data_IF_272057972118
#
_entry.id   IF_272057972118
#
_cell.length_a   1.000
_cell.length_b   1.000
_cell.length_c   1.000
_cell.angle_alpha   90.00
_cell.angle_beta   90.00
_cell.angle_gamma   90.00
#
_symmetry.space_group_name_H-M   'P 1'
#
loop_
_entity.id
_entity.type
_entity.pdbx_description
1 polymer ?
#
# COMPACT_ATOMS: atom_id res chain seq x y z
N UNK A 1 -1.78 11.92 18.80
CA UNK A 1 -0.76 12.45 17.94
C UNK A 1 -1.72 12.84 16.63
N UNK A 2 -2.07 10.95 15.94
CA UNK A 2 -2.63 11.21 14.61
C UNK A 2 -4.44 12.03 14.57
N UNK A 3 -4.86 11.47 16.05
CA UNK A 3 -6.02 12.15 16.63
C UNK A 3 -5.70 14.01 16.06
N UNK A 4 -5.03 14.27 16.68
CA UNK A 4 -5.01 15.99 16.62
C UNK A 4 -4.38 16.66 15.37
N UNK A 5 -3.71 15.40 14.43
CA UNK A 5 -3.71 15.77 13.19
C UNK A 5 -4.93 16.09 12.25
N UNK A 6 -5.54 14.83 12.90
CA UNK A 6 -7.06 14.64 12.11
C UNK A 6 -8.14 15.51 12.52
N UNK A 7 -7.71 16.04 13.74
CA UNK A 7 -9.02 16.88 13.98
C UNK A 7 -8.24 18.15 13.62
N UNK A 8 -7.17 18.88 13.45
CA UNK A 8 -7.05 20.16 12.85
C UNK A 8 -7.67 20.36 11.58
N UNK A 9 -6.66 19.40 10.13
CA UNK A 9 -7.21 18.94 9.27
C UNK A 9 -9.12 18.91 8.91
N UNK A 10 -9.54 18.14 9.79
CA UNK A 10 -11.35 18.03 9.30
C UNK A 10 -11.86 19.35 9.80
N UNK A 11 -10.92 20.12 10.72
CA UNK A 11 -11.56 21.47 11.31
C UNK A 11 -11.23 22.54 10.06
N UNK A 12 -9.81 22.42 9.53
CA UNK A 12 -9.61 23.57 8.13
C UNK A 12 -10.61 22.80 7.04
N UNK A 13 -10.97 21.91 6.79
CA UNK A 13 -11.45 21.67 5.64
C UNK A 13 -12.93 22.23 5.83
N UNK A 14 -13.78 21.63 6.86
CA UNK A 14 -14.93 22.17 7.45
C UNK A 14 -15.06 23.92 7.00
N UNK A 15 -14.21 24.54 7.62
CA UNK A 15 -13.66 26.36 7.41
C UNK A 15 -13.48 26.72 5.79
N UNK A 16 -12.48 25.83 4.79
CA UNK A 16 -12.94 25.78 3.45
C UNK A 16 -13.76 25.67 2.84
N UNK A 17 -14.54 24.96 3.15
CA UNK A 17 -16.56 25.08 2.43
C UNK A 17 -15.94 24.22 1.24
N UNK A 18 -15.67 23.33 0.87
CA UNK A 18 -15.45 22.87 -0.12
C UNK A 18 -16.54 22.53 -0.89
N UNK A 19 -16.80 22.29 -2.16
CA UNK A 19 -18.12 22.19 -3.06
C UNK A 19 -17.95 20.64 -2.78
N UNK A 20 -18.98 20.03 -1.85
CA UNK A 20 -19.48 18.93 -2.27
C UNK A 20 -19.68 17.95 -3.11
N UNK A 21 -19.73 18.63 -4.60
CA UNK A 21 -20.43 18.06 -5.36
C UNK A 21 -18.84 17.82 -6.32
N UNK A 22 -18.02 18.74 -6.32
CA UNK A 22 -16.82 18.27 -6.95
C UNK A 22 -15.75 17.18 -5.66
N UNK A 23 -16.16 17.59 -4.86
CA UNK A 23 -15.59 16.20 -4.20
C UNK A 23 -16.28 14.98 -4.38
N UNK A 24 -16.96 15.25 -4.60
CA UNK A 24 -18.44 13.86 -4.82
C UNK A 24 -17.90 13.07 -6.59
N UNK A 25 -17.67 14.03 -6.94
CA UNK A 25 -16.91 13.74 -8.69
C UNK A 25 -16.11 13.37 -8.49
N UNK A 26 -15.01 14.06 -7.84
CA UNK A 26 -13.18 13.64 -7.50
C UNK A 26 -13.04 12.52 -6.88
N UNK A 27 -14.05 12.04 -6.20
CA UNK A 27 -13.92 10.39 -5.69
C UNK A 27 -14.87 9.68 -6.23
N UNK A 28 -15.40 9.53 -7.21
CA UNK A 28 -16.08 8.70 -8.20
C UNK A 28 -15.45 8.29 -9.66
N UNK A 29 -15.13 9.41 -10.28
CA UNK A 29 -14.44 9.73 -11.40
C UNK A 29 -13.01 10.02 -11.36
N UNK A 30 -11.90 9.17 -12.15
CA UNK A 30 -10.55 9.13 -11.68
C UNK A 30 -10.34 10.03 -13.39
N UNK A 31 -10.02 11.19 -13.09
CA UNK A 31 -9.49 12.50 -14.02
C UNK A 31 -7.87 12.68 -13.96
N UNK A 32 -6.96 11.84 -14.73
CA UNK A 32 -6.00 12.39 -14.92
C UNK A 32 -5.02 13.13 -15.84
N UNK A 33 -4.91 14.23 -15.73
CA UNK A 33 -3.83 14.98 -17.04
C UNK A 33 -2.18 14.30 -16.68
N UNK A 34 -1.29 14.74 -17.95
CA UNK A 34 -0.22 13.80 -18.35
C UNK A 34 0.69 14.64 -17.22
N UNK A 35 0.50 15.93 -17.17
CA UNK A 35 1.31 16.43 -15.92
C UNK A 35 0.96 15.91 -14.23
N UNK A 36 0.37 15.31 -14.10
CA UNK A 36 -0.35 14.60 -12.86
C UNK A 36 0.01 13.00 -12.60
N UNK A 37 0.18 12.41 -13.38
CA UNK A 37 0.47 10.80 -13.58
C UNK A 37 1.49 10.90 -12.52
N UNK A 38 2.56 11.59 -12.68
CA UNK A 38 4.09 11.52 -11.43
C UNK A 38 3.52 11.43 -10.09
N UNK A 39 2.82 12.68 -9.95
CA UNK A 39 2.57 12.93 -8.40
C UNK A 39 1.23 11.95 -8.07
N UNK A 40 0.47 11.48 -8.78
CA UNK A 40 -0.22 10.11 -8.59
C UNK A 40 0.60 9.18 -8.18
N UNK A 41 1.20 8.78 -9.19
CA UNK A 41 2.21 7.50 -8.84
C UNK A 41 2.74 7.39 -7.47
N UNK A 42 3.27 8.45 -7.19
CA UNK A 42 4.05 8.69 -5.58
C UNK A 42 2.82 8.82 -4.50
N UNK A 43 1.57 9.21 -5.07
CA UNK A 43 0.65 9.31 -3.86
C UNK A 43 -0.04 7.35 -3.90
N UNK A 44 -0.02 7.00 -5.22
CA UNK A 44 -0.40 5.44 -5.10
C UNK A 44 0.86 4.63 -4.34
N UNK A 45 1.94 4.60 -4.66
CA UNK A 45 3.24 3.96 -3.92
C UNK A 45 2.97 4.54 -2.66
N UNK A 46 2.86 5.97 -2.37
CA UNK A 46 2.78 5.97 -0.47
C UNK A 46 1.44 5.47 -0.07
N UNK A 47 0.61 5.59 -0.47
CA UNK A 47 -0.47 4.98 0.09
C UNK A 47 -0.46 3.22 -0.07
N UNK A 48 -0.17 2.65 -0.79
CA UNK A 48 -0.10 1.44 -0.99
C UNK A 48 1.31 0.30 -0.53
N UNK A 49 1.35 0.48 0.44
CA UNK A 49 3.02 0.08 1.17
C UNK A 49 3.07 -1.26 0.93
N UNK A 50 4.10 -2.02 0.50
CA UNK A 50 4.00 -3.74 0.76
C UNK A 50 4.41 -4.46 1.93
N UNK A 51 5.16 -3.61 2.80
CA UNK A 51 5.30 -3.70 3.95
C UNK A 51 4.32 -3.95 4.99
N UNK A 52 3.57 -3.19 4.89
CA UNK A 52 2.09 -3.00 5.08
C UNK A 52 1.45 -4.33 5.42
N UNK A 53 1.50 -4.84 4.33
CA UNK A 53 1.09 -6.34 3.62
C UNK A 53 1.61 -7.50 4.85
N UNK A 54 2.85 -7.37 4.63
CA UNK A 54 2.91 -8.36 5.83
C UNK A 54 3.16 -8.29 6.85
N UNK A 55 3.84 -7.08 7.71
CA UNK A 55 3.21 -6.45 9.06
C UNK A 55 1.51 -6.88 9.34
N UNK A 56 0.64 -6.73 8.74
CA UNK A 56 -0.62 -6.96 8.91
C UNK A 56 -1.00 -8.38 9.16
N UNK A 57 -0.48 -9.43 8.45
CA UNK A 57 -0.41 -10.36 8.19
C UNK A 57 -0.13 -11.13 9.56
N UNK A 58 1.56 -10.82 9.69
CA UNK A 58 1.72 -11.10 11.78
C UNK A 58 0.93 -10.51 12.42
N UNK A 59 0.54 -9.72 12.53
CA UNK A 59 -0.30 -9.32 13.65
C UNK A 59 -1.34 -9.79 14.01
N UNK A 60 -1.88 -10.14 12.70
CA UNK A 60 -3.26 -10.44 13.17
C UNK A 60 -2.89 -12.38 13.89
N UNK A 61 -1.65 -12.82 13.77
CA UNK A 61 -1.09 -13.94 14.42
C UNK A 61 -0.63 -13.59 15.62
N UNK A 62 -0.66 -12.31 16.00
CA UNK A 62 -0.40 -11.84 17.59
C UNK A 62 -1.50 -12.34 18.99
N UNK A 63 -2.66 -12.40 18.31
CA UNK A 63 -3.94 -12.82 19.20
C UNK A 63 -4.14 -14.06 19.25
N UNK A 64 -4.02 -14.91 20.47
CA UNK A 64 -4.26 -16.14 20.45
C UNK A 64 -5.86 -16.54 20.40
N UNK A 65 -5.80 -17.34 18.89
CA UNK A 65 -7.00 -18.17 18.30
C UNK A 65 -7.00 -19.02 18.28
N UNK A 66 -8.17 -20.16 18.74
CA UNK A 66 -7.84 -21.26 18.50
C UNK A 66 -7.71 -21.77 17.35
N UNK A 67 -7.14 -22.50 16.13
CA UNK A 67 -7.84 -22.69 15.01
C UNK A 67 -8.69 -24.03 14.64
N UNK A 68 -8.66 -24.70 16.03
CA UNK A 68 -9.28 -25.94 15.56
C UNK A 68 -10.82 -25.46 15.93
N UNK A 69 -11.29 -24.35 16.63
CA UNK A 69 -12.49 -23.56 16.78
C UNK A 69 -13.58 -23.07 15.91
N UNK A 70 -14.11 -23.48 14.68
CA UNK A 70 -14.69 -22.33 13.39
C UNK A 70 -15.70 -21.35 13.93
N UNK A 71 -16.10 -21.25 15.50
CA UNK A 71 -16.66 -20.16 15.79
C UNK A 71 -15.39 -19.05 16.60
N UNK A 72 -14.70 -19.17 16.80
CA UNK A 72 -13.68 -18.35 17.32
C UNK A 72 -12.66 -17.43 16.34
N UNK A 73 -12.36 -18.55 15.32
CA UNK A 73 -11.79 -18.20 13.53
C UNK A 73 -12.78 -16.78 13.25
N UNK A 74 -13.86 -17.44 13.10
CA UNK A 74 -14.74 -16.80 12.27
C UNK A 74 -15.24 -15.53 13.32
N UNK A 75 -15.27 -15.43 14.53
CA UNK A 75 -15.66 -14.13 15.35
C UNK A 75 -13.95 -13.23 14.92
N UNK A 76 -13.35 -14.17 15.34
CA UNK A 76 -11.90 -13.26 15.43
C UNK A 76 -11.65 -11.89 13.74
N UNK A 77 -11.89 -13.11 12.55
CA UNK A 77 -12.39 -12.76 11.13
C UNK A 77 -13.29 -11.28 10.75
N UNK A 78 -13.77 -11.54 11.56
CA UNK A 78 -14.99 -10.42 11.45
C UNK A 78 -14.05 -9.32 12.57
N UNK A 79 -13.92 -9.33 13.59
CA UNK A 79 -12.96 -8.25 14.26
C UNK A 79 -11.65 -8.00 13.51
N UNK A 80 -11.52 -8.01 12.80
CA UNK A 80 -9.86 -8.31 11.95
C UNK A 80 -10.52 -7.16 10.62
N UNK A 81 -11.83 -7.65 10.26
CA UNK A 81 -12.13 -6.78 9.08
C UNK A 81 -12.64 -5.47 9.42
N UNK A 82 -13.46 -5.41 10.68
CA UNK A 82 -13.61 -3.68 11.10
C UNK A 82 -12.72 -3.38 11.51
N UNK A 83 -11.72 -3.92 12.22
CA UNK A 83 -10.42 -3.13 12.58
C UNK A 83 -9.60 -2.66 11.62
N UNK A 84 -9.55 -3.37 10.33
CA UNK A 84 -8.79 -3.04 9.21
C UNK A 84 -9.36 -2.13 8.54
N UNK A 85 -11.01 -2.21 8.55
CA UNK A 85 -11.57 -1.09 7.57
C UNK A 85 -11.45 0.00 8.63
N UNK A 86 -11.86 0.36 9.74
CA UNK A 86 -11.41 1.23 10.61
C UNK A 86 -9.72 2.46 10.58
N UNK A 87 -8.72 1.49 10.62
CA UNK A 87 -7.78 1.84 10.18
C UNK A 87 -7.47 2.46 8.94
N UNK A 88 -7.91 1.85 7.75
CA UNK A 88 -7.80 2.33 6.57
C UNK A 88 -8.67 3.67 6.16
N UNK A 89 -10.03 3.61 6.79
CA UNK A 89 -10.87 5.01 6.82
C UNK A 89 -10.11 6.55 7.46
N UNK A 90 -9.99 5.94 8.06
CA UNK A 90 -8.82 7.24 9.30
C UNK A 90 -7.99 7.85 8.25
N UNK A 91 -6.92 7.53 7.70
CA UNK A 91 -6.11 8.00 6.59
C UNK A 91 -6.48 8.24 5.51
N UNK A 92 -7.59 7.71 5.01
CA UNK A 92 -8.23 8.00 3.77
C UNK A 92 -9.03 9.46 3.60
N UNK A 93 -9.65 9.66 5.36
CA UNK A 93 -10.60 11.13 5.46
C UNK A 93 -9.29 11.89 5.90
N UNK A 94 -8.14 11.40 6.40
CA UNK A 94 -6.85 12.44 6.36
C UNK A 94 -6.27 13.13 5.47
N UNK A 95 -6.05 12.38 4.05
CA UNK A 95 -5.76 12.61 2.67
C UNK A 95 -6.70 13.36 2.07
N UNK A 96 -7.93 12.95 1.79
CA UNK A 96 -8.42 13.62 1.57
C UNK A 96 -8.92 14.98 2.14
N UNK A 97 -8.46 14.81 3.11
CA UNK A 97 -8.96 16.39 3.65
C UNK A 97 -7.92 17.75 3.28
N UNK A 98 -6.34 16.65 3.60
CA UNK A 98 -5.44 17.61 3.36
C UNK A 98 -5.27 18.07 1.53
N UNK A 99 -5.13 17.12 0.58
CA UNK A 99 -5.25 17.36 -0.37
C UNK A 99 -6.45 18.21 -1.13
N UNK A 100 -7.40 18.47 -0.48
CA UNK A 100 -9.14 19.29 -0.34
C UNK A 100 -8.47 20.88 -0.04
N UNK A 101 -8.02 21.17 0.98
CA UNK A 101 -7.56 22.05 1.83
C UNK A 101 -6.03 22.84 0.82
N UNK A 102 -5.08 22.22 0.49
CA UNK A 102 -4.23 22.68 -0.13
C UNK A 102 -5.13 23.12 -1.88
N UNK A 103 -5.80 21.89 -2.24
CA UNK A 103 -6.57 22.31 -3.67
C UNK A 103 -7.40 23.36 -3.51
N UNK A 104 -8.30 23.94 -2.51
CA UNK A 104 -9.09 24.88 -2.23
C UNK A 104 -8.09 26.31 -2.02
N UNK A 105 -7.24 26.12 -1.58
CA UNK A 105 -6.11 27.22 -1.34
C UNK A 105 -4.99 27.55 -2.19
N UNK A 106 -4.80 26.98 -2.86
CA UNK A 106 -3.67 27.02 -3.93
C UNK A 106 -3.56 26.72 -5.06
N UNK A 107 -4.52 25.81 -5.69
CA UNK A 107 -4.95 25.24 -6.95
C UNK A 107 -4.71 26.55 -7.71
N UNK A 108 -3.89 26.73 -9.11
CA UNK A 108 -4.19 27.52 -10.35
C UNK A 108 -3.33 28.84 -9.37
N UNK A 109 -2.84 28.94 -8.52
CA UNK A 109 -1.80 29.87 -8.03
C UNK A 109 -0.27 29.93 -8.56
N UNK A 110 0.33 30.86 -8.31
CA UNK A 110 1.79 31.23 -8.81
C UNK A 110 2.85 30.03 -7.74
N UNK A 111 2.00 30.10 -6.56
CA UNK A 111 2.45 29.73 -4.99
C UNK A 111 2.60 28.10 -5.31
N UNK A 112 1.50 27.57 -5.86
CA UNK A 112 1.27 26.12 -5.95
C UNK A 112 2.08 25.05 -6.67
N UNK A 113 3.40 25.84 -7.58
CA UNK A 113 4.25 24.79 -8.06
C UNK A 113 5.26 24.74 -7.12
N UNK A 114 5.67 25.55 -5.70
CA UNK A 114 6.67 25.66 -4.95
C UNK A 114 6.17 25.44 -3.89
N UNK A 115 5.35 24.55 -3.52
CA UNK A 115 4.47 23.73 -2.06
C UNK A 115 5.39 22.42 -1.93
N UNK A 116 6.33 22.94 -1.45
CA UNK A 116 6.89 21.33 -0.23
C UNK A 116 6.10 20.76 0.93
N UNK A 117 7.05 19.86 1.31
CA UNK A 117 6.95 19.52 2.67
C UNK A 117 7.50 20.23 3.84
N UNK A 118 8.41 21.24 3.60
CA UNK A 118 9.24 22.14 4.37
C UNK A 118 8.26 23.42 4.39
N UNK A 119 7.66 24.15 3.41
CA UNK A 119 6.80 25.48 3.42
C UNK A 119 5.55 25.48 3.34
N UNK A 120 4.95 24.08 3.16
CA UNK A 120 3.35 23.59 3.53
C UNK A 120 2.96 24.31 4.92
N UNK A 121 3.50 23.61 5.88
CA UNK A 121 3.23 24.49 7.62
C UNK A 121 2.87 26.20 7.46
N UNK A 122 4.05 27.03 6.57
CA UNK A 122 4.15 28.16 6.35
C UNK A 122 2.65 28.94 5.61
N UNK A 123 2.58 28.07 4.58
CA UNK A 123 1.91 28.35 3.77
C UNK A 123 0.29 28.10 4.09
N UNK A 124 0.23 27.25 4.83
CA UNK A 124 -1.20 26.83 5.67
C UNK A 124 -1.40 27.57 6.76
N UNK A 125 -0.06 28.09 7.66
CA UNK A 125 -0.64 29.20 8.63
C UNK A 125 -0.54 30.43 8.19
N UNK A 126 0.01 31.29 7.06
CA UNK A 126 -0.55 32.45 6.47
C UNK A 126 -2.06 32.32 5.90
N UNK A 127 -2.57 31.09 5.54
CA UNK A 127 -3.74 31.04 4.89
C UNK A 127 -5.18 31.07 5.76
N UNK A 128 -4.23 29.98 6.38
CA UNK A 128 -5.55 29.39 7.33
C UNK A 128 -5.36 29.67 9.03
N UNK A 129 -4.18 30.52 9.06
CA UNK A 129 -3.90 30.89 10.30
C UNK A 129 -4.19 32.30 11.14
N UNK A 130 -4.83 32.27 11.52
CA UNK A 130 -5.35 33.50 11.98
C UNK A 130 -6.20 33.47 13.23
N UNK A 131 -5.92 32.56 13.66
CA UNK A 131 -6.52 31.85 15.33
C UNK A 131 -5.90 31.40 16.49
N UNK A 132 -6.67 30.78 17.29
CA UNK A 132 -5.85 30.57 18.28
C UNK A 132 -5.03 28.63 17.88
N UNK A 133 -5.15 28.26 16.82
CA UNK A 133 -4.49 26.87 16.61
C UNK A 133 -3.22 27.66 15.96
N UNK A 134 -1.78 27.14 16.46
CA UNK A 134 -0.56 27.35 15.41
C UNK A 134 -0.53 26.41 14.40
N UNK A 135 -1.08 26.39 13.18
CA UNK A 135 -1.01 25.45 12.12
C UNK A 135 0.39 24.68 11.81
N UNK A 136 1.01 25.91 12.01
CA UNK A 136 2.95 25.15 11.28
C UNK A 136 3.56 24.44 12.67
N UNK A 137 3.12 24.30 14.28
CA UNK A 137 3.20 23.85 15.25
C UNK A 137 2.80 22.48 14.92
N UNK A 138 1.56 22.47 14.57
CA UNK A 138 0.60 20.92 14.84
C UNK A 138 1.10 20.27 13.25
N UNK A 139 1.32 21.19 12.22
CA UNK A 139 2.26 20.04 10.98
C UNK A 139 3.37 20.01 11.42
N UNK A 140 4.39 20.54 12.24
CA UNK A 140 5.61 19.87 12.38
C UNK A 140 5.30 18.79 13.50
N UNK A 141 4.82 18.79 14.84
CA UNK A 141 4.76 17.90 15.55
C UNK A 141 4.10 16.48 14.61
N UNK A 142 2.90 16.80 13.65
CA UNK A 142 2.67 15.88 12.84
C UNK A 142 3.78 15.28 11.82
N UNK A 143 4.36 15.86 11.12
CA UNK A 143 5.60 15.30 10.41
C UNK A 143 6.94 14.66 11.56
N UNK A 144 6.68 15.01 12.62
CA UNK A 144 7.58 14.21 13.74
C UNK A 144 7.61 13.06 14.20
N UNK A 145 6.08 12.27 14.31
CA UNK A 145 5.49 11.63 15.00
C UNK A 145 4.80 10.71 13.46
N UNK A 146 4.85 10.87 12.55
CA UNK A 146 4.44 10.27 11.27
C UNK A 146 5.61 9.78 10.95
N UNK A 147 7.17 10.99 11.23
CA UNK A 147 8.76 9.97 11.12
C UNK A 147 8.53 8.36 12.28
N UNK A 148 8.10 8.78 13.56
CA UNK A 148 8.53 7.91 14.58
C UNK A 148 7.56 6.79 14.53
N UNK A 149 6.17 7.22 13.61
CA UNK A 149 5.13 5.72 13.59
C UNK A 149 5.90 5.23 12.37
N UNK A 150 6.34 5.10 11.22
CA UNK A 150 6.94 4.72 10.28
C UNK A 150 8.25 4.03 10.44
N UNK A 151 9.49 4.30 11.42
CA UNK A 151 10.30 3.83 12.30
C UNK A 151 9.45 2.39 12.90
N UNK A 152 8.35 2.42 14.03
CA UNK A 152 8.18 1.59 14.60
C UNK A 152 7.86 0.14 13.51
N UNK A 153 7.06 0.77 12.49
CA UNK A 153 6.05 -0.22 11.46
C UNK A 153 6.98 -0.50 11.07
N UNK A 154 8.41 0.21 10.52
CA UNK A 154 9.42 -0.63 9.62
C UNK A 154 10.11 -1.53 10.49
N UNK A 155 10.44 -1.14 11.39
CA UNK A 155 11.27 -1.91 12.54
C UNK A 155 10.21 -3.79 12.77
N UNK A 156 9.21 -3.39 13.04
CA UNK A 156 8.43 -4.68 13.06
C UNK A 156 7.90 -5.47 11.48
N UNK A 157 7.49 -4.72 10.38
CA UNK A 157 7.65 -5.65 8.97
C UNK A 157 9.07 -6.12 9.07
N UNK A 158 10.25 -5.27 8.96
CA UNK A 158 11.63 -6.14 8.90
C UNK A 158 11.54 -7.52 9.47
N UNK A 159 11.54 -7.55 10.83
CA UNK A 159 11.55 -8.35 11.45
C UNK A 159 10.74 -9.56 10.75
N UNK A 160 9.47 -9.78 10.15
CA UNK A 160 9.16 -10.89 10.06
C UNK A 160 9.48 -11.08 8.62
N UNK A 161 9.90 -9.83 7.61
CA UNK A 161 10.49 -10.42 6.28
C UNK A 161 12.25 -11.27 6.75
N UNK A 162 13.02 -10.66 7.18
CA UNK A 162 14.01 -11.00 7.66
C UNK A 162 13.92 -12.95 8.31
N UNK A 163 12.79 -12.76 9.40
CA UNK A 163 12.58 -13.76 9.86
C UNK A 163 12.28 -15.02 8.97
N UNK A 164 11.03 -14.62 8.11
CA UNK A 164 10.57 -15.48 7.22
C UNK A 164 11.22 -15.91 5.91
N UNK A 165 12.00 -14.94 5.38
CA UNK A 165 12.33 -14.79 4.02
C UNK A 165 13.69 -15.38 4.01
N UNK A 166 14.65 -14.97 4.70
CA UNK A 166 16.23 -14.78 5.12
C UNK A 166 16.51 -16.06 6.21
N UNK A 167 15.33 -16.56 7.34
CA UNK A 167 15.48 -17.19 8.50
C UNK A 167 16.73 -16.33 9.62
N UNK A 168 16.78 -14.74 9.25
CA UNK A 168 17.46 -14.42 9.96
C UNK A 168 17.14 -13.33 10.97
N UNK A 169 17.59 -14.06 12.55
CA UNK A 169 17.15 -13.12 13.80
C UNK A 169 18.16 -12.37 14.21
N UNK A 170 17.62 -10.92 13.79
CA UNK A 170 18.61 -9.33 14.24
C UNK A 170 17.88 -9.28 15.70
N UNK A 171 18.87 -8.98 16.41
CA UNK A 171 17.91 -7.90 17.84
C UNK A 171 17.35 -6.68 17.10
N UNK A 172 16.37 -6.46 17.95
CA UNK A 172 15.61 -5.27 17.46
C UNK A 172 16.18 -3.56 17.13
N UNK A 173 17.32 -3.56 18.14
CA UNK A 173 17.88 -2.25 17.98
C UNK A 173 18.98 -2.88 16.89
N UNK A 174 19.91 -3.87 16.40
CA UNK A 174 20.60 -3.91 15.42
C UNK A 174 20.12 -3.37 14.00
N UNK A 175 18.78 -4.12 13.81
CA UNK A 175 17.79 -4.12 12.90
C UNK A 175 17.59 -2.83 12.24
N UNK A 176 17.13 -2.35 13.52
CA UNK A 176 16.75 -0.31 13.79
C UNK A 176 17.51 -0.13 13.28
N UNK A 177 19.18 0.18 13.77
CA UNK A 177 20.60 0.98 13.48
C UNK A 177 20.57 0.66 11.58
N UNK A 178 20.77 -0.48 11.44
CA UNK A 178 20.59 -1.16 9.92
C UNK A 178 19.94 -0.17 9.08
N UNK A 179 18.74 -0.47 9.04
CA UNK A 179 17.73 0.32 8.62
C UNK A 179 17.83 1.70 8.26
N UNK A 180 17.89 2.42 9.52
CA UNK A 180 17.81 3.62 9.13
C UNK A 180 19.23 4.19 8.60
N UNK A 181 20.53 3.62 8.72
CA UNK A 181 21.88 3.97 8.54
C UNK A 181 21.33 4.02 6.97
N UNK A 182 20.87 2.73 6.41
CA UNK A 182 20.50 2.77 4.87
C UNK A 182 19.41 4.19 4.13
N UNK A 183 18.59 4.52 5.42
CA UNK A 183 17.67 5.62 5.23
C UNK A 183 18.70 6.98 5.29
N UNK A 184 19.50 7.49 6.33
CA UNK A 184 19.67 8.55 6.79
C UNK A 184 20.90 8.72 5.42
N UNK A 185 21.84 7.58 5.49
CA UNK A 185 23.11 7.68 4.76
C UNK A 185 22.92 8.19 3.56
N UNK A 186 22.14 8.03 1.98
CA UNK A 186 22.45 8.25 1.39
C UNK A 186 21.48 10.02 1.45
N UNK A 187 20.41 10.35 2.42
CA UNK A 187 19.77 11.12 2.04
C UNK A 187 21.02 12.47 2.92
N UNK A 188 21.75 12.02 3.58
CA UNK A 188 22.89 12.93 4.16
C UNK A 188 23.87 13.51 2.90
N UNK A 189 23.91 12.33 1.77
CA UNK A 189 24.74 12.33 1.05
C UNK A 189 24.14 13.14 -0.22
N UNK A 190 23.27 13.16 -0.18
CA UNK A 190 22.28 13.96 -1.36
C UNK A 190 22.49 15.21 -0.73
N UNK A 191 21.73 15.64 0.16
CA UNK A 191 21.91 17.32 1.08
C UNK A 191 23.30 17.77 0.58
N UNK A 192 24.28 17.38 1.22
CA UNK A 192 25.53 17.65 1.10
C UNK A 192 26.14 17.93 -0.22
N UNK A 193 26.02 17.13 -1.15
CA UNK A 193 26.39 17.77 -2.93
C UNK A 193 25.62 18.38 -3.74
N UNK A 194 23.95 18.68 -3.43
CA UNK A 194 23.52 19.48 -3.94
C UNK A 194 22.83 20.86 -3.30
N UNK A 195 23.85 21.39 -2.10
CA UNK A 195 23.89 22.24 -1.36
C UNK A 195 22.49 23.02 -0.51
N UNK A 196 21.61 21.52 -0.20
CA UNK A 196 20.30 21.45 0.26
C UNK A 196 19.56 22.39 -0.69
N UNK A 197 19.77 22.31 -1.86
CA UNK A 197 18.80 22.40 -2.62
C UNK A 197 17.17 21.93 -1.90
N UNK A 198 16.29 22.55 -1.90
CA UNK A 198 15.14 21.77 -1.85
C UNK A 198 14.27 20.50 -2.54
N UNK A 199 14.49 21.33 -3.93
CA UNK A 199 14.28 20.52 -4.95
C UNK A 199 14.96 18.60 -5.42
N UNK A 200 16.06 18.98 -4.72
CA UNK A 200 16.88 17.65 -4.86
C UNK A 200 16.12 16.70 -3.87
N UNK A 201 15.71 16.98 -2.65
CA UNK A 201 15.17 15.84 -1.90
C UNK A 201 13.62 15.51 -1.79
N UNK A 202 12.91 16.50 -3.18
CA UNK A 202 11.78 16.20 -3.04
C UNK A 202 11.98 15.33 -4.41
N UNK A 203 12.93 15.17 -5.31
CA UNK A 203 13.21 14.54 -6.29
C UNK A 203 13.58 13.08 -5.65
N UNK A 204 14.48 13.24 -4.58
CA UNK A 204 14.71 11.80 -4.15
C UNK A 204 13.24 11.16 -3.68
N UNK A 205 12.66 11.91 -3.06
CA UNK A 205 10.90 11.12 -2.29
C UNK A 205 10.31 11.05 -3.30
N UNK A 206 10.23 11.46 -4.25
CA UNK A 206 9.40 10.69 -5.73
C UNK A 206 10.11 9.73 -6.19
N UNK A 207 11.30 9.65 -5.84
CA UNK A 207 12.12 8.15 -6.43
C UNK A 207 11.97 6.72 -5.67
N UNK A 208 11.67 7.37 -4.42
CA UNK A 208 11.20 6.89 -3.13
C UNK A 208 10.31 5.76 -3.19
N UNK A 209 9.09 6.65 -3.69
CA UNK A 209 7.73 6.28 -4.07
C UNK A 209 7.70 5.67 -4.94
N UNK A 210 8.26 5.41 -6.48
CA UNK A 210 8.19 4.94 -7.42
C UNK A 210 8.99 3.73 -7.00
N UNK A 211 9.87 3.29 -6.60
CA UNK A 211 11.01 2.38 -5.74
C UNK A 211 9.66 1.59 -5.21
N UNK A 212 9.01 1.89 -4.67
CA UNK A 212 8.10 1.22 -3.53
C UNK A 212 6.47 0.91 -4.33
N UNK A 213 6.26 1.82 -5.31
CA UNK A 213 5.50 1.33 -6.68
C UNK A 213 5.71 0.00 -7.28
N UNK A 214 6.99 -0.35 -7.70
CA UNK A 214 7.17 -1.43 -8.43
C UNK A 214 7.14 -2.58 -7.42
N UNK A 215 7.30 -2.89 -5.73
CA UNK A 215 7.75 -3.55 -5.14
C UNK A 215 6.02 -4.18 -5.01
N UNK A 216 4.99 -3.84 -5.15
CA UNK A 216 3.76 -3.82 -4.73
C UNK A 216 3.28 -4.96 -5.46
N UNK A 217 3.70 -5.14 -6.85
CA UNK A 217 3.37 -6.82 -7.36
C UNK A 217 3.93 -7.81 -6.74
N UNK A 218 5.16 -7.81 -6.48
CA UNK A 218 5.54 -8.95 -5.15
C UNK A 218 5.25 -9.21 -4.41
N UNK A 219 4.23 -8.28 -3.39
CA UNK A 219 3.93 -8.71 -2.15
C UNK A 219 2.55 -8.88 -2.90
N UNK A 220 1.58 -8.61 -3.26
CA UNK A 220 0.34 -8.49 -4.01
C UNK A 220 0.07 -10.28 -4.17
N UNK A 221 0.71 -10.27 -5.42
CA UNK A 221 0.48 -11.77 -6.21
C UNK A 221 0.68 -12.83 -5.40
N UNK A 222 1.64 -13.32 -4.50
CA UNK A 222 1.50 -14.41 -3.72
C UNK A 222 0.83 -14.35 -2.62
N UNK A 223 0.34 -13.45 -1.73
CA UNK A 223 -0.80 -13.05 -1.03
C UNK A 223 -2.31 -13.71 -1.40
N UNK A 224 -2.54 -13.18 -3.00
CA UNK A 224 -3.53 -13.78 -3.32
C UNK A 224 -3.46 -15.33 -4.07
N UNK A 225 -2.72 -15.56 -4.16
CA UNK A 225 -2.18 -17.33 -4.63
C UNK A 225 -2.58 -17.77 -3.35
N UNK A 226 -1.81 -17.78 -1.97
CA UNK A 226 -2.19 -18.11 -1.14
C UNK A 226 -3.66 -17.63 -0.60
N UNK A 227 -4.30 -16.87 -0.69
CA UNK A 227 -5.90 -16.44 0.22
C UNK A 227 -6.58 -17.38 -0.67
N UNK A 228 -6.26 -17.60 -2.32
CA UNK A 228 -7.43 -18.26 -3.28
C UNK A 228 -6.79 -19.33 -3.12
N UNK A 229 -5.93 -20.41 -2.12
CA UNK A 229 -5.44 -21.53 -2.41
C UNK A 229 -6.57 -22.48 -0.92
N UNK A 230 -7.76 -23.32 -1.47
CA UNK A 230 -8.08 -23.88 -0.58
C UNK A 230 -7.85 -24.89 0.29
N UNK A 231 -6.24 -25.55 -0.01
CA UNK A 231 -5.55 -26.43 0.86
C UNK A 231 -5.12 -25.18 1.79
N UNK A 232 -4.71 -24.15 1.63
CA UNK A 232 -4.35 -23.29 2.29
C UNK A 232 -5.09 -22.61 3.66
N UNK A 233 -6.35 -21.62 3.06
CA UNK A 233 -7.07 -21.46 3.38
C UNK A 233 -8.30 -22.09 4.08
N UNK A 234 -8.92 -23.20 3.95
CA UNK A 234 -9.62 -24.40 4.13
C UNK A 234 -11.08 -23.71 4.10
N UNK A 235 -12.15 -23.99 5.26
CA UNK A 235 -13.29 -23.12 4.80
C UNK A 235 -13.58 -21.90 4.79
N UNK A 236 -12.19 -20.96 4.91
CA UNK A 236 -12.41 -19.66 5.32
C UNK A 236 -11.66 -18.88 3.19
N UNK A 237 -11.52 -19.82 2.35
CA UNK A 237 -11.65 -18.99 1.31
C UNK A 237 -12.49 -17.77 1.06
N UNK A 238 -12.21 -16.99 0.44
CA UNK A 238 -12.40 -15.71 0.10
C UNK A 238 -14.17 -16.11 -1.16
N UNK A 239 -15.04 -15.86 -0.22
CA UNK A 239 -16.21 -16.70 -0.85
C UNK A 239 -17.73 -15.25 -1.08
N UNK A 240 -18.32 -14.95 -1.85
CA UNK A 240 -19.07 -14.16 -2.02
C UNK A 240 -20.45 -13.95 -1.12
N UNK A 241 -20.18 -13.74 0.00
CA UNK A 241 -21.18 -13.87 1.12
C UNK A 241 -21.44 -15.52 2.02
N UNK A 242 -21.24 -15.24 2.70
CA UNK A 242 -21.64 -16.26 3.66
C UNK A 242 -22.87 -17.17 3.57
N UNK A 243 -22.43 -18.95 3.63
CA UNK A 243 -23.02 -19.62 3.13
C UNK A 243 -24.27 -19.63 4.13
N UNK A 244 -25.83 -19.21 3.16
CA UNK A 244 -26.53 -19.78 3.44
C UNK A 244 -27.16 -20.95 3.05
N UNK A 245 -26.96 -21.90 3.90
CA UNK A 245 -28.11 -23.40 3.64
C UNK A 245 -27.49 -24.70 2.61
N UNK A 246 -27.43 -25.60 3.69
CA UNK A 246 -27.34 -27.21 3.38
C UNK A 246 -26.56 -27.18 2.45
N UNK A 247 -25.71 -28.59 2.89
CA UNK A 247 -25.39 -30.18 2.09
C UNK A 247 -26.72 -30.74 1.07
N UNK A 248 -26.53 -30.70 -0.01
CA UNK A 248 -26.37 -32.15 -0.95
C UNK A 248 -25.63 -31.62 -2.14
N UNK A 249 -24.54 -33.08 -2.56
CA UNK A 249 -24.26 -32.53 -4.07
C UNK A 249 -22.77 -32.08 -4.09
N UNK A 250 -21.98 -32.62 -3.06
CA UNK A 250 -21.01 -33.12 -3.31
C UNK A 250 -20.33 -33.76 -4.72
N UNK A 251 -19.32 -33.17 -5.46
CA UNK A 251 -18.76 -33.56 -6.38
C UNK A 251 -18.26 -33.09 -7.96
N UNK A 252 -19.33 -32.46 -8.34
CA UNK A 252 -19.77 -32.23 -9.45
C UNK A 252 -18.91 -30.50 -10.15
N UNK A 253 -19.36 -29.65 -8.94
CA UNK A 253 -19.92 -28.19 -9.31
C UNK A 253 -18.54 -26.95 -8.37
N UNK A 254 -17.61 -27.62 -8.12
CA UNK A 254 -15.79 -27.35 -7.46
C UNK A 254 -15.27 -26.70 -8.13
N UNK A 255 -15.02 -27.10 -9.33
CA UNK A 255 -13.89 -26.61 -10.18
C UNK A 255 -14.65 -25.40 -11.37
N UNK A 256 -16.27 -24.63 -10.46
CA UNK A 256 -16.77 -24.34 -11.64
C UNK A 256 -17.13 -22.26 -10.27
N UNK A 257 -16.71 -22.74 -9.03
CA UNK A 257 -16.52 -21.73 -8.08
C UNK A 257 -15.39 -21.27 -7.81
N UNK A 258 -14.54 -21.87 -8.04
CA UNK A 258 -13.09 -21.72 -7.81
C UNK A 258 -12.16 -19.99 -8.47
N UNK A 259 -12.69 -20.97 -9.68
CA UNK A 259 -13.08 -20.23 -11.21
C UNK A 259 -13.06 -18.15 -10.37
N UNK A 260 -14.04 -18.22 -10.19
CA UNK A 260 -15.01 -16.75 -10.26
C UNK A 260 -14.82 -16.23 -9.23
N UNK A 261 -14.18 -17.10 -8.06
CA UNK A 261 -13.93 -16.49 -6.71
C UNK A 261 -12.02 -15.96 -7.32
N UNK A 262 -11.36 -16.45 -7.69
CA UNK A 262 -10.33 -16.09 -8.30
C UNK A 262 -9.85 -14.74 -9.27
N UNK A 263 -11.18 -14.74 -10.35
CA UNK A 263 -11.29 -13.97 -10.83
C UNK A 263 -11.74 -12.33 -10.34
N UNK A 264 -12.60 -12.69 -9.25
CA UNK A 264 -13.15 -11.55 -8.32
C UNK A 264 -11.68 -11.13 -7.76
N UNK A 265 -11.20 -11.60 -7.15
CA UNK A 265 -10.34 -11.11 -6.26
C UNK A 265 -8.62 -10.72 -7.07
N UNK A 266 -8.28 -11.15 -8.30
CA UNK A 266 -7.54 -10.86 -9.12
C UNK A 266 -7.94 -9.48 -9.96
N UNK A 267 -9.45 -9.04 -10.32
CA UNK A 267 -10.08 -7.50 -10.59
C UNK A 267 -9.98 -6.63 -9.67
N UNK A 268 -10.14 -6.95 -8.01
CA UNK A 268 -9.38 -5.89 -7.11
C UNK A 268 -7.96 -5.67 -7.39
N UNK A 269 -7.13 -6.57 -6.95
CA UNK A 269 -5.86 -6.26 -7.63
C UNK A 269 -5.37 -6.13 -8.76
N UNK A 270 -6.13 -6.38 -9.50
CA UNK A 270 -5.36 -6.03 -11.10
C UNK A 270 -5.73 -4.44 -11.32
N UNK A 271 -6.32 -3.63 -10.80
CA UNK A 271 -7.43 -2.41 -10.44
C UNK A 271 -5.78 -1.33 -10.17
N UNK A 272 -5.02 -1.69 -8.67
CA UNK A 272 -3.74 -1.01 -8.58
C UNK A 272 -2.84 -1.40 -9.09
N UNK A 273 -2.67 -2.82 -9.57
CA UNK A 273 -1.51 -3.47 -10.50
C UNK A 273 -1.36 -2.37 -11.65
N UNK A 274 -2.49 -2.33 -12.86
CA UNK A 274 -2.35 -1.82 -14.01
C UNK A 274 -2.38 -0.35 -13.73
N UNK A 275 -3.06 -0.17 -12.89
CA UNK A 275 -2.82 1.95 -12.66
C UNK A 275 -1.80 2.17 -12.33
N UNK A 276 -0.97 1.15 -11.44
CA UNK A 276 0.45 1.74 -10.90
C UNK A 276 1.33 1.37 -12.14
N UNK A 277 1.43 -0.04 -13.34
CA UNK A 277 2.28 -0.41 -13.99
C UNK A 277 2.34 0.59 -15.01
N UNK A 278 0.64 1.14 -15.69
CA UNK A 278 0.60 2.45 -16.40
C UNK A 278 1.03 3.79 -15.94
N UNK A 279 1.35 4.31 -14.80
CA UNK A 279 1.49 5.27 -14.06
C UNK A 279 3.35 5.26 -14.19
N UNK A 280 4.32 3.70 -14.04
CA UNK A 280 5.01 3.88 -13.73
C UNK A 280 6.04 3.76 -15.34
N UNK A 281 5.04 3.49 -16.01
CA UNK A 281 5.48 3.91 -17.57
C UNK A 281 5.56 4.98 -17.94
N UNK A 282 4.41 5.79 -17.93
CA UNK A 282 4.61 6.90 -18.19
C UNK A 282 5.52 7.87 -17.54
N UNK A 283 5.70 7.76 -16.02
CA UNK A 283 6.94 8.54 -15.35
C UNK A 283 7.98 8.35 -16.05
N UNK A 284 8.41 6.82 -16.31
CA UNK A 284 9.47 6.66 -16.83
C UNK A 284 10.01 6.99 -18.36
N UNK A 285 8.94 6.99 -18.97
CA UNK A 285 9.08 8.05 -20.21
C UNK A 285 9.14 8.95 -20.82
N UNK A 286 8.51 9.59 -19.26
CA UNK A 286 9.02 11.35 -19.09
C UNK A 286 10.20 11.93 -18.79
N UNK A 287 11.19 10.76 -18.35
CA UNK A 287 12.37 11.21 -17.36
C UNK A 287 13.37 11.04 -18.33
N UNK A 288 13.08 10.54 -19.44
CA UNK A 288 14.39 9.51 -20.50
C UNK A 288 14.35 10.91 -21.27
N UNK A 289 15.10 11.81 -21.38
CA UNK A 289 16.00 12.24 -22.75
C UNK A 289 16.86 11.83 -23.39
N UNK A 290 16.94 10.91 -24.39
CA UNK A 290 17.58 10.22 -24.95
C UNK A 290 17.34 8.87 -25.96
N UNK A 291 17.14 8.46 -27.20
CA UNK A 291 17.28 7.25 -27.53
C UNK A 291 17.86 5.93 -27.33
N UNK A 292 18.90 6.13 -26.63
CA UNK A 292 19.77 4.79 -25.87
C UNK A 292 18.95 4.81 -24.56
N UNK A 293 19.24 5.70 -23.82
CA UNK A 293 17.83 5.29 -22.26
C UNK A 293 16.71 4.88 -22.34
N UNK A 294 16.62 5.63 -23.61
CA UNK A 294 14.73 4.83 -23.91
C UNK A 294 14.40 3.58 -24.27
N UNK A 295 15.59 3.21 -25.14
CA UNK A 295 15.52 1.57 -25.21
C UNK A 295 16.24 0.51 -24.46
N UNK A 296 17.29 1.32 -23.68
CA UNK A 296 16.87 0.30 -22.23
C UNK A 296 15.95 0.75 -21.53
N UNK A 297 15.51 1.29 -21.12
CA UNK A 297 14.48 1.33 -20.18
C UNK A 297 13.23 0.15 -20.90
N UNK A 298 12.80 0.66 -21.98
CA UNK A 298 11.61 0.19 -22.83
C UNK A 298 12.10 -1.88 -22.22
N UNK A 299 12.99 -2.36 -22.73
CA UNK A 299 13.65 -3.46 -22.24
C UNK A 299 13.63 -3.83 -21.38
N UNK A 300 13.79 -2.89 -19.83
CA UNK A 300 13.56 -3.13 -18.58
C UNK A 300 12.41 -3.37 -17.95
N UNK A 301 11.43 -2.51 -18.93
CA UNK A 301 9.75 -1.98 -18.56
C UNK A 301 9.26 -3.90 -19.15
N UNK A 302 10.06 -3.46 -20.25
CA UNK A 302 8.78 -5.36 -20.98
C UNK A 302 9.56 -6.67 -19.99
N UNK A 303 10.87 -6.81 -19.61
CA UNK A 303 11.64 -7.37 -18.98
C UNK A 303 10.69 -7.88 -17.76
N UNK A 304 10.16 -6.65 -16.96
CA UNK A 304 9.31 -6.40 -15.40
C UNK A 304 8.20 -6.87 -15.84
N UNK A 305 7.41 -6.70 -16.91
CA UNK A 305 5.90 -6.73 -17.25
C UNK A 305 6.22 -8.60 -17.69
N UNK A 306 6.73 -8.94 -18.14
CA UNK A 306 7.28 -10.08 -18.66
C UNK A 306 7.15 -11.22 -17.52
N UNK A 307 7.93 -10.45 -16.43
CA UNK A 307 8.27 -11.29 -15.08
C UNK A 307 7.23 -10.97 -14.14
N UNK A 308 5.72 -10.25 -14.16
CA UNK A 308 4.58 -9.89 -13.56
C UNK A 308 3.97 -10.85 -13.76
N UNK A 309 4.24 -11.28 -15.50
CA UNK A 309 3.11 -11.92 -16.07
C UNK A 309 3.27 -13.24 -15.88
N UNK A 310 4.88 -13.56 -15.67
CA UNK A 310 5.24 -15.06 -15.41
C UNK A 310 5.21 -15.15 -13.73
N UNK A 311 4.90 -14.29 -12.80
CA UNK A 311 4.37 -14.39 -11.39
C UNK A 311 2.52 -14.99 -11.16
N UNK A 312 2.12 -14.43 -12.13
CA UNK A 312 0.79 -13.93 -12.69
C UNK A 312 0.53 -15.61 -12.96
N UNK A 313 1.04 -15.92 -14.20
CA UNK A 313 1.09 -17.55 -15.06
C UNK A 313 1.27 -18.48 -13.34
N UNK A 314 2.07 -18.37 -13.14
CA UNK A 314 3.02 -19.22 -12.13
C UNK A 314 2.37 -19.09 -10.58
N UNK A 315 1.03 -17.90 -10.17
CA UNK A 315 1.08 -17.84 -9.03
C UNK A 315 -0.58 -18.66 -9.45
N UNK A 316 -1.24 -19.14 -10.50
CA UNK A 316 -2.34 -19.51 -10.93
C UNK A 316 -2.06 -20.79 -11.09
N UNK A 317 -0.52 -21.68 -10.94
CA UNK A 317 -0.45 -23.12 -10.82
C UNK A 317 -0.16 -23.50 -9.84
N UNK A 318 0.27 -22.71 -9.02
CA UNK A 318 0.64 -22.59 -7.41
C UNK A 318 -0.29 -23.69 -7.24
N UNK A 319 -1.90 -23.31 -6.97
CA UNK A 319 -2.72 -24.35 -6.63
C UNK A 319 -2.74 -25.73 -6.62
N UNK A 320 -2.59 -25.92 -8.33
CA UNK A 320 -2.72 -27.23 -8.89
C UNK A 320 -1.70 -28.28 -8.27
N UNK A 321 -0.42 -27.67 -8.06
CA UNK A 321 0.68 -28.37 -7.51
C UNK A 321 0.32 -29.10 -6.15
N UNK A 322 0.20 -27.79 -4.91
CA UNK A 322 -0.08 -28.34 -3.89
C UNK A 322 -1.31 -29.39 -3.78
N UNK A 323 -1.99 -29.22 -4.43
CA UNK A 323 -3.35 -29.89 -4.34
C UNK A 323 -2.93 -31.70 -5.01
N UNK A 324 -2.31 -31.68 -5.64
CA UNK A 324 -1.41 -33.02 -6.05
C UNK A 324 -0.43 -33.73 -5.12
N UNK A 325 0.17 -32.82 -4.18
CA UNK A 325 1.37 -33.51 -3.52
C UNK A 325 0.73 -33.46 -2.04
N UNK A 326 -0.47 -32.67 -1.73
CA UNK A 326 -1.41 -33.20 -0.12
C UNK A 326 -2.08 -34.14 -0.63
N UNK A 327 -2.62 -34.36 -2.06
CA UNK A 327 -3.43 -35.34 -1.98
C UNK A 327 -3.07 -36.68 -2.25
N UNK A 328 -1.51 -36.79 -2.62
CA UNK A 328 -0.64 -37.86 -2.38
C UNK A 328 -0.10 -38.54 -1.17
N UNK A 329 -0.26 -37.44 0.10
CA UNK A 329 0.45 -37.26 1.20
C UNK A 329 -0.93 -38.01 1.89
N UNK A 330 -2.19 -37.39 2.05
CA UNK A 330 -3.18 -38.25 2.52
C UNK A 330 -4.19 -39.89 1.77
N UNK A 331 -3.32 -40.29 0.81
CA UNK A 331 -3.19 -41.64 0.09
C UNK A 331 -2.44 -43.00 1.15
N UNK A 332 -1.65 -41.92 1.57
CA UNK A 332 -0.03 -42.91 1.56
C UNK A 332 -0.64 -43.07 3.37
N UNK A 333 -0.82 -42.07 4.38
CA UNK A 333 -1.55 -42.11 5.50
C UNK A 333 -2.46 -42.77 5.97
N UNK A 334 -3.30 -43.12 4.68
CA UNK A 334 -4.73 -44.02 5.32
C UNK A 334 -4.12 -45.26 4.65
N UNK A 335 -2.74 -46.42 4.28
CA UNK A 335 -2.51 -47.01 4.15
C UNK A 335 -1.32 -47.80 4.68
N UNK A 336 -1.32 -46.98 6.28
CA UNK A 336 -0.22 -47.61 6.92
C UNK A 336 -0.95 -47.52 8.49
#
# INVERSE_FOLDING_TARGET
MITTMAFSFAWMFAETKPSGKDLIIGILIPKLSSRTIKQAVGLVGSVITPHNVFLHSALVLSRKIDPEKEYEVREALRYYSIESTMALVVPFMINLSVTTVFAKGFYGTKEADNIGLENAGKYLQEKFGGGYFPILYIWGVGLLAAGTSSTITGTYAGQFIMGGFLNWRLKKWIRALITRSFAIVPTIIVSLYFNASDSALDVLNEWLNVVQSVQIPFSLIPLIAMVSNEQVMGMYTIGPRMKVSLKVVYISVTYCSTQVKLIATWIVASVPMVINGYMLLDFLSSETDGVLANTVLCVAVIAYALFILYLILRGTEFPNRLATTVHKNSLTTRKS
#
